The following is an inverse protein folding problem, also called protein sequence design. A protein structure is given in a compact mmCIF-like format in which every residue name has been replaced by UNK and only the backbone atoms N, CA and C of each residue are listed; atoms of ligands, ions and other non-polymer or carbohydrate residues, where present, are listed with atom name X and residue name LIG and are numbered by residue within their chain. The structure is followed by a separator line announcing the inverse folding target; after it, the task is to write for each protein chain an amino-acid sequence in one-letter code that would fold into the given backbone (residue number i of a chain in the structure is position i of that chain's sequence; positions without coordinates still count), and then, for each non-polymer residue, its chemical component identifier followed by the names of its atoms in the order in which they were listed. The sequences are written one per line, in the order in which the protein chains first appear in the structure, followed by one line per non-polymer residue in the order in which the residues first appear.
data_IF_247896135425
#
_entry.id   IF_247896135425
#
_cell.length_a   1.000
_cell.length_b   1.000
_cell.length_c   1.000
_cell.angle_alpha   90.00
_cell.angle_beta   90.00
_cell.angle_gamma   90.00
#
_symmetry.space_group_name_H-M   'P 1'
#
loop_
_entity.id
_entity.type
_entity.pdbx_description
1 polymer ?
#
# COMPACT_ATOMS: atom_id res chain seq x y z
N UNK A 1 -13.01 -2.70 -10.83
CA UNK A 1 -12.09 -2.22 -9.94
C UNK A 1 -10.98 -2.82 -10.47
N UNK A 2 -9.48 -1.30 -10.89
CA UNK A 2 -8.88 -1.69 -11.36
C UNK A 2 -7.69 -2.26 -10.05
N UNK A 3 -7.46 -1.60 -8.63
CA UNK A 3 -6.77 -1.80 -8.23
C UNK A 3 -7.46 -1.78 -6.53
N UNK A 4 -6.96 -3.13 -5.82
CA UNK A 4 -7.83 -3.53 -4.23
C UNK A 4 -6.40 -3.65 -3.29
N UNK A 5 -6.15 -3.18 -2.27
CA UNK A 5 -5.72 -3.44 -1.26
C UNK A 5 -6.67 -3.58 -0.39
N UNK A 6 -6.31 -4.93 0.57
CA UNK A 6 -7.05 -5.37 1.53
C UNK A 6 -5.89 -5.58 2.96
N UNK A 7 -6.39 -5.03 3.95
CA UNK A 7 -5.61 -5.43 5.48
C UNK A 7 -3.87 -5.06 5.31
N UNK A 8 -3.36 -3.87 3.90
CA UNK A 8 -2.19 -3.97 3.84
C UNK A 8 -1.44 -3.90 5.32
N UNK A 9 -0.40 -4.42 5.46
CA UNK A 9 0.53 -4.57 6.25
C UNK A 9 2.03 -4.43 6.27
N UNK A 10 2.76 -3.28 6.47
CA UNK A 10 4.18 -3.18 6.21
C UNK A 10 5.17 -2.64 7.70
N UNK A 11 6.22 -3.57 7.56
CA UNK A 11 7.06 -3.11 8.60
C UNK A 11 8.82 -2.85 7.84
N UNK A 12 9.42 -2.16 8.12
CA UNK A 12 11.07 -2.00 8.13
C UNK A 12 11.75 -2.48 9.50
N UNK A 13 13.07 -3.86 9.51
CA UNK A 13 13.94 -3.63 10.66
C UNK A 13 14.55 -2.94 10.07
N UNK A 14 15.11 -1.74 11.51
CA UNK A 14 16.04 -1.20 11.21
C UNK A 14 17.14 -1.62 12.82
N UNK A 15 17.97 -0.61 13.13
CA UNK A 15 19.03 -1.12 13.91
C UNK A 15 18.08 -0.72 15.32
N UNK A 16 17.16 0.09 16.06
CA UNK A 16 16.18 0.33 16.60
C UNK A 16 15.23 -0.70 16.98
N UNK A 17 14.43 -1.72 15.64
CA UNK A 17 13.85 -2.32 15.99
C UNK A 17 13.24 -2.41 15.06
N UNK A 18 11.90 -3.26 14.74
CA UNK A 18 11.25 -3.63 13.83
C UNK A 18 10.04 -2.22 13.66
N UNK A 19 10.08 -0.96 12.68
CA UNK A 19 9.31 -0.29 12.71
C UNK A 19 8.10 -0.47 11.90
N UNK A 20 6.33 0.02 12.30
CA UNK A 20 5.62 -0.48 11.26
C UNK A 20 5.68 0.41 10.37
N UNK A 21 5.05 0.76 9.53
CA UNK A 21 4.86 2.02 8.64
C UNK A 21 3.66 1.31 8.19
N UNK A 22 3.44 0.42 7.53
CA UNK A 22 1.51 0.33 7.39
C UNK A 22 0.60 -0.27 8.14
N UNK A 23 -0.30 -0.03 8.67
CA UNK A 23 -1.03 -1.03 9.68
C UNK A 23 -2.45 -1.30 9.40
N UNK A 24 -2.60 -2.13 8.51
CA UNK A 24 -3.67 -3.04 8.13
C UNK A 24 -4.68 -1.82 6.83
N UNK A 25 -3.64 -1.14 5.83
CA UNK A 25 -4.67 -0.18 4.90
C UNK A 25 -5.40 -0.75 4.08
N UNK A 26 -6.85 -0.85 3.80
CA UNK A 26 -7.63 -1.36 3.32
C UNK A 26 -7.62 0.01 1.70
N UNK A 27 -8.09 0.24 0.56
CA UNK A 27 -8.02 1.11 -0.50
C UNK A 27 -8.54 0.14 -1.70
N UNK A 28 -9.38 0.90 -2.46
CA UNK A 28 -9.86 0.39 -3.52
C UNK A 28 -9.66 1.40 -4.64
N UNK A 29 -9.52 1.12 -5.91
CA UNK A 29 -9.49 2.42 -6.96
C UNK A 29 -10.22 1.29 -8.14
N UNK A 30 -11.41 2.25 -8.92
CA UNK A 30 -11.89 2.09 -10.08
C UNK A 30 -11.19 2.27 -11.62
N UNK A 31 -11.43 2.10 -12.29
CA UNK A 31 -10.80 1.96 -14.12
C UNK A 31 -11.58 3.70 -13.87
N UNK A 32 -10.45 4.53 -14.66
CA UNK A 32 -10.28 5.77 -14.85
C UNK A 32 -10.74 6.73 -13.77
N UNK A 33 -10.54 6.23 -12.60
CA UNK A 33 -10.58 7.02 -11.42
C UNK A 33 -9.22 7.62 -10.94
N UNK A 34 -8.68 8.94 -10.23
CA UNK A 34 -8.25 8.88 -10.20
C UNK A 34 -7.77 9.51 -8.46
N UNK A 35 -6.74 8.93 -7.44
CA UNK A 35 -6.95 9.23 -6.03
C UNK A 35 -5.50 9.97 -5.86
N UNK A 36 -5.40 11.14 -4.89
CA UNK A 36 -4.33 11.53 -4.17
C UNK A 36 -4.49 11.42 -3.23
N UNK A 37 -2.87 10.25 -2.75
CA UNK A 37 -2.56 10.05 -1.68
C UNK A 37 -1.46 10.99 -0.81
N UNK A 38 -1.97 11.79 0.11
CA UNK A 38 -1.13 12.94 0.65
C UNK A 38 -1.34 12.62 2.24
N UNK A 39 0.02 13.44 3.14
CA UNK A 39 0.05 13.11 4.63
C UNK A 39 1.46 13.24 5.01
N UNK A 40 2.02 13.54 5.76
CA UNK A 40 3.25 13.97 6.21
C UNK A 40 4.09 13.59 6.13
N UNK A 41 5.85 13.77 5.68
CA UNK A 41 6.92 13.25 5.50
C UNK A 41 6.96 11.88 6.86
N UNK A 42 7.08 10.81 5.95
CA UNK A 42 7.19 9.65 7.05
C UNK A 42 5.77 8.83 7.11
N UNK A 43 4.68 9.35 6.81
CA UNK A 43 3.28 8.75 7.34
C UNK A 43 3.03 7.51 5.87
N UNK A 44 4.13 6.89 5.41
CA UNK A 44 3.83 5.37 4.51
C UNK A 44 3.10 5.55 3.32
N UNK A 45 3.37 6.91 2.38
CA UNK A 45 2.95 6.86 1.39
C UNK A 45 3.82 6.13 0.09
N UNK A 46 5.21 6.66 0.49
CA UNK A 46 6.40 5.60 -1.10
C UNK A 46 5.83 4.09 -0.39
N UNK A 47 5.93 3.97 0.75
CA UNK A 47 5.41 2.48 0.83
C UNK A 47 4.66 1.80 0.20
N UNK A 48 3.49 1.97 0.18
CA UNK A 48 1.97 2.24 -0.02
C UNK A 48 1.83 1.68 -1.33
N UNK A 49 3.07 3.03 -1.83
CA UNK A 49 2.88 3.17 -3.18
C UNK A 49 3.52 1.77 -4.10
N UNK A 50 4.90 1.54 -3.32
CA UNK A 50 6.13 0.65 -3.89
C UNK A 50 5.25 -0.74 -4.05
N UNK A 51 4.23 -0.90 -2.86
CA UNK A 51 3.56 -2.39 -2.73
C UNK A 51 2.56 -2.41 -3.75
N UNK A 52 1.59 -1.22 -3.74
CA UNK A 52 0.37 -1.13 -5.06
C UNK A 52 1.22 -1.10 -6.57
N UNK A 53 2.31 -0.48 -7.02
CA UNK A 53 3.03 -0.69 -7.70
C UNK A 53 3.73 -2.13 -7.89
N UNK A 54 3.72 -3.32 -7.31
CA UNK A 54 4.27 -4.54 -7.10
C UNK A 54 5.85 -4.86 -7.18
N UNK A 55 6.72 -3.46 -6.66
CA UNK A 55 7.69 -3.11 -6.37
C UNK A 55 8.59 -3.87 -5.26
N UNK A 56 7.34 -4.16 -4.24
CA UNK A 56 7.96 -4.66 -2.66
C UNK A 56 7.18 -5.38 -2.09
N UNK A 57 6.84 -6.64 -1.41
CA UNK A 57 5.53 -7.50 -0.83
C UNK A 57 5.16 -7.01 0.26
N UNK A 58 3.87 -7.34 0.65
CA UNK A 58 3.58 -6.64 2.29
C UNK A 58 3.40 -8.11 2.97
N UNK A 59 3.91 -7.19 4.77
CA UNK A 59 4.12 -8.27 5.21
C UNK A 59 2.89 -9.36 5.59
N UNK A 60 1.79 -8.95 5.55
CA UNK A 60 0.13 -9.38 5.61
C UNK A 60 -0.64 -8.18 4.43
N UNK A 61 -1.73 -9.15 4.33
CA UNK A 61 -2.88 -8.34 2.91
C UNK A 61 -2.83 -9.11 1.88
N UNK A 62 -4.11 -8.35 1.05
CA UNK A 62 -3.78 -8.94 -0.24
C UNK A 62 -4.06 -7.84 -1.48
N UNK A 63 -3.33 -7.61 -2.23
CA UNK A 63 -2.89 -6.48 -3.27
C UNK A 63 -3.69 -7.28 -4.70
N UNK A 64 -4.48 -6.47 -5.60
CA UNK A 64 -5.64 -7.35 -6.64
C UNK A 64 -5.17 -6.31 -7.39
N UNK A 65 -4.42 -6.59 -8.69
CA UNK A 65 -4.67 -5.53 -9.80
C UNK A 65 -5.61 -6.44 -10.82
N UNK A 66 -6.89 -5.38 -10.98
CA UNK A 66 -7.86 -6.09 -12.52
C UNK A 66 -7.59 -5.26 -13.42
N UNK A 67 -7.94 -6.07 -14.70
CA UNK A 67 -7.60 -5.65 -16.16
C UNK A 67 -8.18 -4.47 -16.34
N UNK A 68 -8.32 -3.43 -16.30
CA UNK A 68 -9.31 -2.22 -16.54
C UNK A 68 -10.13 -2.36 -18.08
N UNK A 69 -11.46 -2.59 -18.21
CA UNK A 69 -12.11 -2.66 -19.10
C UNK A 69 -12.34 -1.16 -19.76
#
# INVERSE_FOLDING_TARGET
MVLSLSGIKKSYQTAEGNIPVLNGVDLSLEAGESLALTGESGSGKSTLLHLAGGLDLPDSGIITVGVGK
#
